data_IF_865432862827
#
_entry.id   IF_865432862827
#
_cell.length_a   1.000
_cell.length_b   1.000
_cell.length_c   1.000
_cell.angle_alpha   90.00
_cell.angle_beta   90.00
_cell.angle_gamma   90.00
#
_symmetry.space_group_name_H-M   'P 1'
#
loop_
_entity.id
_entity.type
_entity.pdbx_description
1 polymer ?
#
# COMPACT_ATOMS: atom_id res chain seq x y z
N UNK A 1 6.16 8.13 -1.79
CA UNK A 1 5.50 9.29 -2.08
C UNK A 1 4.77 9.86 -0.85
N UNK A 2 5.05 11.30 -1.36
CA UNK A 2 4.53 12.77 -0.44
C UNK A 2 2.81 12.93 -0.78
N UNK A 3 2.20 13.47 0.53
CA UNK A 3 1.30 13.11 0.30
C UNK A 3 0.54 14.50 0.85
N UNK A 4 -0.28 14.86 0.16
CA UNK A 4 -1.00 16.34 0.89
C UNK A 4 -2.26 16.22 0.64
N UNK A 5 -3.44 17.08 1.50
CA UNK A 5 -4.49 17.80 0.73
C UNK A 5 -4.63 18.75 0.44
N UNK A 6 -5.49 19.18 -0.83
CA UNK A 6 -5.41 20.36 -1.12
C UNK A 6 -5.05 21.93 -0.27
N UNK A 7 -4.90 21.84 0.68
CA UNK A 7 -5.04 23.16 1.70
C UNK A 7 -3.77 23.06 2.88
N UNK A 8 -3.21 21.89 2.64
CA UNK A 8 -2.07 21.63 3.47
C UNK A 8 -0.32 21.77 2.94
N UNK A 9 0.24 23.10 3.50
CA UNK A 9 1.80 23.49 3.34
C UNK A 9 2.50 22.08 3.37
N UNK A 10 3.72 22.21 2.57
CA UNK A 10 4.52 21.32 2.12
C UNK A 10 5.41 20.28 3.46
N UNK A 11 5.42 21.83 4.93
CA UNK A 11 5.64 21.37 6.40
C UNK A 11 4.33 20.07 6.91
N UNK A 12 3.37 19.97 6.24
CA UNK A 12 2.19 19.01 6.87
C UNK A 12 2.58 17.53 6.44
N UNK A 13 3.21 17.36 5.51
CA UNK A 13 3.04 16.28 4.35
C UNK A 13 3.16 15.06 5.44
N UNK A 14 2.38 13.63 5.11
CA UNK A 14 2.81 12.64 5.42
C UNK A 14 3.65 11.77 4.14
N UNK A 15 4.65 10.92 5.18
CA UNK A 15 5.67 10.13 3.72
C UNK A 15 5.26 9.09 4.23
N UNK A 16 5.05 8.40 3.09
CA UNK A 16 4.58 6.59 2.79
C UNK A 16 4.95 6.45 2.33
N UNK A 17 5.97 5.16 1.89
CA UNK A 17 6.51 4.03 1.17
C UNK A 17 5.34 3.43 0.44
N UNK A 18 5.61 3.46 -0.84
CA UNK A 18 4.13 2.84 -1.71
C UNK A 18 5.11 1.57 -2.33
N UNK A 19 4.48 0.02 -2.34
CA UNK A 19 5.22 -0.97 -2.82
C UNK A 19 4.33 -1.25 -4.03
N UNK A 20 4.32 -1.55 -4.83
CA UNK A 20 3.80 -1.24 -6.42
C UNK A 20 4.63 -2.64 -7.52
N UNK A 21 3.63 -3.99 -7.59
CA UNK A 21 3.45 -4.59 -8.17
C UNK A 21 2.47 -5.02 -9.04
N UNK A 22 2.74 -5.10 -10.51
CA UNK A 22 1.92 -4.81 -11.84
C UNK A 22 2.88 -6.29 -13.07
N UNK A 23 1.70 -7.57 -12.53
CA UNK A 23 1.87 -8.72 -13.40
C UNK A 23 0.60 -8.57 -14.23
N UNK A 24 0.70 -9.42 -15.28
CA UNK A 24 -0.17 -9.75 -16.14
C UNK A 24 -0.54 -11.16 -16.60
N UNK A 25 -1.78 -11.45 -15.93
CA UNK A 25 -2.28 -12.34 -16.19
C UNK A 25 -2.87 -12.93 -17.73
N UNK A 26 -2.11 -13.57 -18.59
CA UNK A 26 -2.00 -13.63 -20.16
C UNK A 26 -3.72 -14.07 -20.56
N UNK A 27 -3.64 -15.38 -19.97
CA UNK A 27 -4.74 -15.96 -20.62
C UNK A 27 -6.16 -15.22 -20.67
N UNK A 28 -6.12 -14.37 -19.95
CA UNK A 28 -7.53 -13.75 -19.49
C UNK A 28 -7.27 -12.26 -19.54
N UNK A 29 -6.38 -11.56 -20.27
CA UNK A 29 -6.16 -10.49 -20.39
C UNK A 29 -6.06 -9.38 -19.82
N UNK A 30 -5.89 -9.88 -18.11
CA UNK A 30 -6.01 -9.36 -17.02
C UNK A 30 -4.75 -8.53 -16.37
N UNK A 31 -4.51 -7.16 -16.21
CA UNK A 31 -3.56 -6.96 -15.22
C UNK A 31 -3.91 -6.67 -13.59
N UNK A 32 -2.96 -7.44 -13.10
CA UNK A 32 -3.04 -7.49 -11.48
C UNK A 32 -2.53 -6.26 -10.96
N UNK A 33 -3.05 -5.23 -10.22
CA UNK A 33 -1.97 -4.68 -9.84
C UNK A 33 -1.72 -4.71 -7.70
N UNK A 34 -0.58 -5.20 -7.17
CA UNK A 34 -1.09 -4.84 -5.60
C UNK A 34 0.14 -3.85 -5.30
N UNK A 35 -0.72 -3.19 -4.25
CA UNK A 35 0.04 -2.11 -3.91
C UNK A 35 0.11 -2.45 -2.32
N UNK A 36 1.15 -2.02 -1.66
CA UNK A 36 1.57 -2.20 -0.57
C UNK A 36 1.91 -0.42 -0.07
N UNK A 37 1.10 -0.32 1.62
CA UNK A 37 1.25 0.94 1.67
C UNK A 37 2.21 0.84 3.59
N UNK A 38 3.35 1.29 3.59
CA UNK A 38 3.81 1.38 4.92
C UNK A 38 4.53 3.42 5.49
N UNK A 39 3.50 3.29 6.16
CA UNK A 39 4.02 5.24 7.13
C UNK A 39 5.55 5.64 7.42
N UNK A 40 5.78 5.94 6.67
CA UNK A 40 7.21 6.45 7.10
C UNK A 40 7.21 7.46 8.26
N UNK A 41 6.16 8.42 7.74
CA UNK A 41 6.14 9.78 8.75
C UNK A 41 4.85 10.17 8.41
N UNK A 42 3.86 10.24 10.02
CA UNK A 42 2.41 10.65 10.29
C UNK A 42 2.89 12.21 10.77
N UNK A 43 2.56 13.19 10.10
CA UNK A 43 3.01 14.58 10.75
C UNK A 43 2.10 14.95 11.46
N UNK A 44 2.59 15.71 12.89
CA UNK A 44 1.74 16.23 13.69
C UNK A 44 1.14 17.01 13.35
N UNK A 45 0.88 17.44 12.44
CA UNK A 45 0.80 19.24 12.07
C UNK A 45 -0.62 18.84 11.27
N UNK A 46 -1.40 17.36 10.85
CA UNK A 46 -2.34 17.37 9.91
C UNK A 46 -3.76 17.48 10.20
N UNK A 47 -4.63 17.87 9.56
CA UNK A 47 -5.75 18.09 9.53
C UNK A 47 -6.32 16.81 10.16
N UNK A 48 -5.89 15.32 10.07
CA UNK A 48 -6.67 14.60 10.74
C UNK A 48 -5.35 13.65 11.33
N UNK A 49 -5.31 14.68 12.71
CA UNK A 49 -4.34 13.93 13.97
C UNK A 49 -4.90 13.00 14.42
N UNK A 50 -6.30 13.70 14.42
CA UNK A 50 -7.19 12.55 15.75
C UNK A 50 -7.59 11.40 15.26
N UNK A 51 -7.53 11.29 14.05
CA UNK A 51 -7.85 9.90 13.16
C UNK A 51 -7.06 9.07 13.58
N UNK A 52 -5.85 9.25 13.56
CA UNK A 52 -4.56 8.04 13.48
C UNK A 52 -3.58 8.08 14.40
N UNK A 53 -3.45 8.97 15.28
CA UNK A 53 -2.55 9.87 16.37
C UNK A 53 -1.56 10.31 15.75
N UNK A 54 -1.06 11.09 16.15
CA UNK A 54 0.58 11.73 15.94
C UNK A 54 1.95 11.31 17.10
N UNK A 55 2.54 10.52 15.61
CA UNK A 55 3.77 9.86 16.25
C UNK A 55 4.61 9.46 14.92
N UNK A 56 5.88 9.62 15.58
CA UNK A 56 6.49 8.77 14.43
C UNK A 56 6.10 7.77 14.12
N UNK A 57 5.97 7.37 12.75
CA UNK A 57 5.64 6.39 12.42
C UNK A 57 6.76 5.39 12.65
N UNK A 58 6.55 4.11 13.78
CA UNK A 58 7.86 3.20 14.39
C UNK A 58 7.80 2.43 12.78
N UNK A 59 8.83 2.61 12.82
CA UNK A 59 9.53 1.39 11.13
C UNK A 59 8.92 -0.09 11.71
N UNK A 60 8.12 -0.10 11.16
CA UNK A 60 7.51 -1.84 11.01
C UNK A 60 8.80 -3.14 11.63
N UNK A 61 9.93 -3.13 10.90
CA UNK A 61 11.09 -3.52 11.61
C UNK A 61 11.32 -3.59 12.76
N UNK A 62 10.78 -2.46 13.75
CA UNK A 62 11.14 -2.34 15.32
C UNK A 62 9.72 -3.01 15.76
N UNK A 63 8.58 -2.79 15.55
CA UNK A 63 7.32 -3.21 16.01
C UNK A 63 7.26 -4.81 16.48
N UNK A 64 7.94 -5.51 15.80
CA UNK A 64 7.87 -6.95 16.01
C UNK A 64 6.93 -7.62 15.02
N UNK A 65 6.44 -6.95 13.97
CA UNK A 65 5.44 -6.87 12.58
C UNK A 65 6.42 -7.26 11.73
N UNK A 66 5.88 -8.33 10.69
CA UNK A 66 6.62 -7.83 9.16
C UNK A 66 6.23 -7.01 8.17
N UNK A 67 7.76 -6.61 7.97
CA UNK A 67 7.64 -5.01 7.17
C UNK A 67 6.66 -5.56 6.10
N UNK A 68 6.39 -4.47 5.54
CA UNK A 68 5.60 -4.61 4.05
C UNK A 68 6.53 -4.82 2.92
N UNK A 69 7.27 -4.55 2.86
CA UNK A 69 8.14 -4.93 1.85
C UNK A 69 8.41 -6.45 2.18
N UNK A 70 8.07 -7.52 2.64
CA UNK A 70 7.98 -8.90 2.66
C UNK A 70 6.34 -9.36 2.61
N UNK A 71 5.63 -8.61 3.43
CA UNK A 71 4.19 -8.96 2.90
C UNK A 71 3.84 -8.82 1.44
N UNK A 72 4.43 -7.59 0.30
CA UNK A 72 4.28 -7.62 -0.62
C UNK A 72 5.10 -9.10 -1.04
N UNK A 73 5.99 -9.34 -1.01
CA UNK A 73 6.71 -10.28 -1.74
C UNK A 73 6.08 -11.73 -1.29
N UNK A 74 5.88 -11.62 -0.34
CA UNK A 74 4.92 -13.26 0.30
C UNK A 74 3.72 -12.89 -0.62
N UNK A 75 2.80 -11.99 -0.54
CA UNK A 75 1.21 -11.78 -1.28
C UNK A 75 1.88 -12.31 -2.77
N UNK A 76 2.62 -11.88 -3.73
CA UNK A 76 3.21 -12.19 -4.82
C UNK A 76 3.69 -13.68 -5.30
N UNK A 77 4.65 -14.03 -4.34
CA UNK A 77 5.18 -15.85 -4.43
C UNK A 77 3.65 -16.50 -3.90
N UNK A 78 2.92 -16.17 -3.30
CA UNK A 78 1.77 -17.24 -3.10
C UNK A 78 0.38 -16.64 -3.91
N UNK A 79 0.39 -16.15 -4.77
CA UNK A 79 -0.48 -15.06 -5.58
C UNK A 79 -1.09 -16.54 -6.38
N UNK A 80 -1.95 -16.73 -6.38
CA UNK A 80 -3.24 -17.90 -6.90
C UNK A 80 -4.74 -17.26 -7.31
N UNK A 81 -4.84 -17.23 -8.74
CA UNK A 81 -6.35 -17.77 -8.91
C UNK A 81 -6.69 -18.80 -8.84
N UNK A 82 -7.78 -18.96 -7.76
CA UNK A 82 -8.18 -20.32 -7.50
C UNK A 82 -9.55 -20.58 -8.14
N UNK A 83 -10.18 -19.98 -8.70
CA UNK A 83 -10.86 -20.06 -9.97
C UNK A 83 -10.84 -19.05 -10.52
N UNK A 84 -10.56 -19.74 -12.02
CA UNK A 84 -10.86 -18.78 -13.18
C UNK A 84 -11.97 -18.42 -13.77
N UNK A 85 -13.51 -19.07 -13.48
CA UNK A 85 -14.24 -18.26 -14.07
C UNK A 85 -14.94 -16.89 -13.71
N UNK A 86 -14.05 -16.50 -12.60
CA UNK A 86 -14.08 -15.22 -12.63
C UNK A 86 -13.34 -13.97 -13.96
N UNK A 87 -12.83 -14.61 -14.49
CA UNK A 87 -12.33 -14.26 -15.93
C UNK A 87 -13.31 -14.14 -17.24
N UNK A 88 -13.93 -15.18 -17.08
CA UNK A 88 -15.26 -15.83 -18.11
C UNK A 88 -16.40 -14.24 -18.26
N UNK A 89 -16.15 -13.72 -19.06
CA UNK A 89 -17.36 -12.65 -19.31
C UNK A 89 -18.73 -14.06 -20.11
N UNK A 90 -19.37 -13.39 -19.61
CA UNK A 90 -20.71 -14.39 -19.88
C UNK A 90 -20.74 -13.88 -21.58
N UNK A 91 -21.19 -14.76 -22.62
CA UNK A 91 -20.98 -14.38 -23.94
C UNK A 91 -21.98 -12.92 -24.60
#
# INVERSE_FOLDING_TARGET
>A
MVISKRRQGKETHNLVRVYVANFRLKGVDTDVLVTAYEPILINPLRESVEAVGSSLAVPVSQSGVMPMCEVIKQSLSTFKVNDWSLFCSVP
#
